data_IF_351864379177
#
_entry.id   IF_351864379177
#
_cell.length_a   1.000
_cell.length_b   1.000
_cell.length_c   1.000
_cell.angle_alpha   90.00
_cell.angle_beta   90.00
_cell.angle_gamma   90.00
#
_symmetry.space_group_name_H-M   'P 1'
#
loop_
_entity.id
_entity.type
_entity.pdbx_description
1 polymer ?
#
# COMPACT_ATOMS: atom_id res chain seq x y z
N UNK A 1 6.78 26.13 8.96
CA UNK A 1 7.38 24.56 8.31
C UNK A 1 7.07 23.58 9.68
N UNK A 2 5.60 22.92 9.40
CA UNK A 2 5.51 21.74 10.68
C UNK A 2 7.26 21.06 10.80
N UNK A 3 7.48 20.82 11.98
CA UNK A 3 8.43 19.80 12.14
C UNK A 3 7.78 18.64 11.98
N UNK A 4 8.19 17.04 11.24
CA UNK A 4 7.92 15.84 11.00
C UNK A 4 7.82 15.44 12.45
N UNK A 5 6.75 14.75 12.46
CA UNK A 5 6.32 14.25 13.49
C UNK A 5 6.87 12.59 13.19
N UNK A 6 8.05 12.21 14.03
CA UNK A 6 8.27 11.24 13.71
C UNK A 6 7.75 9.80 14.48
N UNK A 7 6.54 9.86 14.68
CA UNK A 7 5.80 8.82 15.12
C UNK A 7 4.65 8.71 13.83
N UNK A 8 4.83 9.51 12.58
CA UNK A 8 4.29 9.28 11.33
C UNK A 8 4.93 9.13 10.11
N UNK A 9 4.71 7.99 9.63
CA UNK A 9 5.22 7.62 8.28
C UNK A 9 4.52 7.42 6.82
N UNK A 10 4.89 8.05 6.02
CA UNK A 10 3.92 8.28 4.19
C UNK A 10 4.82 7.42 3.51
N UNK A 11 3.52 6.42 2.95
CA UNK A 11 4.06 5.49 1.84
C UNK A 11 3.56 6.52 0.69
N UNK A 12 4.24 6.64 -0.27
CA UNK A 12 3.76 7.33 -1.90
C UNK A 12 3.32 6.03 -2.81
N UNK A 13 2.15 5.97 -3.12
CA UNK A 13 1.73 4.49 -3.88
C UNK A 13 0.92 3.23 -2.66
N UNK A 14 -0.49 2.94 -3.37
CA UNK A 14 -1.52 2.03 -3.09
C UNK A 14 -1.70 0.92 -3.82
N UNK A 15 0.07 0.75 -4.43
CA UNK A 15 0.09 -0.85 -4.89
C UNK A 15 0.38 -2.07 -3.55
N UNK A 16 0.26 -3.20 -3.99
CA UNK A 16 0.72 -4.14 -3.71
C UNK A 16 2.20 -3.98 -2.82
N UNK A 17 3.28 -3.22 -3.55
CA UNK A 17 4.36 -3.07 -2.73
C UNK A 17 4.30 -1.75 -1.85
N UNK A 18 3.53 -0.78 -1.95
CA UNK A 18 3.13 -0.01 -0.88
C UNK A 18 2.42 -0.23 0.02
N UNK A 19 1.29 -1.39 0.07
CA UNK A 19 0.75 -1.87 1.11
C UNK A 19 1.44 -3.18 1.98
N UNK A 20 2.16 -3.46 1.45
CA UNK A 20 3.39 -4.22 1.85
C UNK A 20 4.24 -3.66 3.13
N UNK A 21 4.63 -2.17 2.22
CA UNK A 21 5.52 -1.50 3.10
C UNK A 21 5.13 -0.93 4.42
N UNK A 22 3.79 0.05 4.33
CA UNK A 22 2.59 0.36 4.90
C UNK A 22 2.34 -0.68 5.97
N UNK A 23 2.17 -1.67 5.89
CA UNK A 23 2.58 -2.92 6.97
C UNK A 23 3.11 -3.31 7.92
N UNK A 24 4.35 -3.11 7.35
CA UNK A 24 5.56 -3.18 7.77
C UNK A 24 5.83 -2.46 8.80
N UNK A 25 5.37 -1.03 8.38
CA UNK A 25 6.01 0.11 8.78
C UNK A 25 4.59 0.56 9.89
N UNK A 26 3.52 -0.77 9.89
CA UNK A 26 2.32 -0.22 11.04
C UNK A 26 3.00 0.02 12.56
N UNK A 27 3.96 -1.29 12.31
CA UNK A 27 4.76 -2.04 13.63
C UNK A 27 5.30 -1.04 14.72
N UNK A 28 5.59 -0.01 13.70
CA UNK A 28 6.82 0.77 14.17
C UNK A 28 6.55 2.17 13.92
N UNK A 29 5.14 2.96 13.32
CA UNK A 29 5.21 4.56 13.70
C UNK A 29 3.60 4.04 14.03
N UNK A 30 3.20 5.28 14.60
CA UNK A 30 1.43 5.66 15.27
C UNK A 30 0.55 5.69 14.03
N UNK A 31 0.98 6.52 13.16
CA UNK A 31 0.69 6.35 11.54
C UNK A 31 1.66 6.36 10.80
N UNK A 32 0.66 5.40 9.92
CA UNK A 32 1.33 5.14 8.38
C UNK A 32 -0.08 5.97 7.52
N UNK A 33 0.28 6.82 6.60
CA UNK A 33 -0.58 7.49 5.75
C UNK A 33 -0.09 7.15 4.67
N UNK A 34 -0.99 6.92 3.47
CA UNK A 34 -0.48 6.06 2.27
C UNK A 34 -1.54 6.85 1.23
N UNK A 35 -0.73 7.46 0.31
CA UNK A 35 -1.09 8.07 -0.69
C UNK A 35 -1.00 7.81 -1.76
N UNK A 36 -1.90 7.28 -2.49
CA UNK A 36 -2.26 7.19 -3.74
C UNK A 36 -2.76 7.97 -5.02
N UNK A 37 -2.35 8.25 -6.21
CA UNK A 37 -3.05 8.90 -7.25
C UNK A 37 -4.76 9.10 -7.63
N UNK A 38 -5.14 7.34 -7.44
CA UNK A 38 -6.24 6.84 -7.83
C UNK A 38 -6.81 6.63 -6.29
N UNK A 39 -8.49 7.10 -6.19
CA UNK A 39 -9.22 6.74 -5.32
C UNK A 39 -9.02 5.34 -4.88
N UNK A 40 -9.28 5.39 -3.13
CA UNK A 40 -8.85 3.79 -2.98
C UNK A 40 -10.09 3.46 -2.54
N UNK A 41 -10.64 2.34 -3.30
CA UNK A 41 -12.19 1.64 -3.05
C UNK A 41 -12.24 1.04 -1.88
N UNK A 42 -13.22 1.78 -0.97
CA UNK A 42 -13.43 0.37 -0.05
C UNK A 42 -13.87 -1.01 0.29
N UNK A 43 -13.32 -1.48 -0.71
CA UNK A 43 -13.11 -2.91 -0.76
C UNK A 43 -12.21 -3.20 -2.11
N UNK A 44 -11.55 -4.34 -2.08
CA UNK A 44 -10.84 -5.08 -2.88
C UNK A 44 -11.34 -4.88 -4.37
N UNK A 45 -10.81 -4.46 -5.40
CA UNK A 45 -11.24 -3.74 -6.82
C UNK A 45 -10.13 -3.47 -7.59
N UNK A 46 -10.52 -3.83 -8.82
CA UNK A 46 -10.06 -3.07 -10.29
C UNK A 46 -9.71 -1.53 -9.51
N UNK A 47 -8.28 -1.01 -10.11
CA UNK A 47 -8.06 0.49 -10.32
C UNK A 47 -7.25 1.17 -10.97
N UNK A 48 -7.22 1.99 -12.30
CA UNK A 48 -6.58 2.98 -13.18
C UNK A 48 -5.14 2.64 -13.13
N UNK A 49 -4.86 3.21 -11.80
CA UNK A 49 -3.22 3.09 -11.56
C UNK A 49 -2.45 1.73 -10.90
N UNK A 50 -3.23 0.16 -11.05
CA UNK A 50 -2.62 -0.55 -10.90
C UNK A 50 -3.45 -1.63 -12.03
N UNK A 51 -3.74 -1.73 -13.23
CA UNK A 51 -4.07 -2.36 -14.04
C UNK A 51 -4.21 -3.68 -14.24
N UNK A 52 -2.90 -4.59 -13.69
CA UNK A 52 -2.34 -5.43 -13.07
C UNK A 52 -3.56 -5.96 -11.89
N UNK A 53 -3.84 -5.30 -11.46
CA UNK A 53 -5.07 -5.65 -10.21
C UNK A 53 -6.21 -6.57 -10.62
N UNK A 54 -6.21 -7.18 -11.91
CA UNK A 54 -7.14 -7.74 -12.49
C UNK A 54 -6.60 -9.33 -12.79
N UNK A 55 -5.21 -9.35 -12.74
CA UNK A 55 -4.58 -10.59 -12.77
C UNK A 55 -4.19 -11.52 -11.87
N UNK A 56 -4.87 -12.85 -12.07
CA UNK A 56 -4.30 -13.69 -10.12
C UNK A 56 -2.97 -13.50 -10.44
N UNK A 57 -2.51 -12.66 -9.04
CA UNK A 57 -1.43 -12.81 -7.76
C UNK A 57 -1.12 -14.02 -7.45
N UNK A 58 -1.21 -15.35 -8.06
CA UNK A 58 -0.80 -16.73 -7.64
C UNK A 58 0.08 -17.02 -6.47
N UNK A 59 0.29 -17.44 -5.88
CA UNK A 59 1.64 -17.79 -5.47
C UNK A 59 1.56 -19.49 -5.19
N UNK A 60 2.16 -19.84 -6.16
CA UNK A 60 2.26 -21.12 -6.20
C UNK A 60 3.20 -22.07 -5.26
N UNK A 61 2.72 -22.88 -4.52
CA UNK A 61 2.97 -23.60 -4.03
C UNK A 61 4.35 -24.18 -4.24
N UNK A 62 6.13 -23.84 -3.17
CA UNK A 62 6.72 -24.34 -4.05
C UNK A 62 7.83 -23.65 -5.22
N UNK A 63 6.75 -23.00 -6.02
CA UNK A 63 7.22 -22.30 -7.23
C UNK A 63 6.65 -23.01 -8.29
N UNK A 64 5.99 -24.27 -8.56
CA UNK A 64 5.10 -25.21 -9.40
C UNK A 64 4.79 -24.37 -10.13
#
# INVERSE_FOLDING_TARGET
>A
MDTPDTRRAVVVGGSIAGLCAARALSGHYAQVVVVDRDDLPGSPGPRRGAPQGNHGHVLLGAGQ
#
